data_IF_008787633057
#
_entry.id   IF_008787633057
#
_cell.length_a   1.000
_cell.length_b   1.000
_cell.length_c   1.000
_cell.angle_alpha   90.00
_cell.angle_beta   90.00
_cell.angle_gamma   90.00
#
_symmetry.space_group_name_H-M   'P 1'
#
loop_
_entity.id
_entity.type
_entity.pdbx_description
1 polymer ?
#
# COMPACT_ATOMS: atom_id res chain seq x y z
N UNK A 1 17.13 -7.50 -7.67
CA UNK A 1 18.04 -5.67 -8.22
C UNK A 1 19.86 -6.53 -7.70
N UNK A 2 20.91 -6.04 -8.51
CA UNK A 2 22.21 -6.73 -8.47
C UNK A 2 22.82 -5.40 -8.52
N UNK A 3 23.85 -5.15 -7.55
CA UNK A 3 24.69 -4.26 -7.22
C UNK A 3 25.43 -4.22 -8.77
N UNK A 4 26.06 -2.58 -9.55
CA UNK A 4 26.73 -2.58 -10.72
C UNK A 4 28.05 -3.43 -10.25
N UNK A 5 28.89 -3.36 -9.10
CA UNK A 5 30.18 -3.76 -9.17
C UNK A 5 29.79 -5.57 -9.24
N UNK A 6 28.75 -6.37 -9.16
CA UNK A 6 27.93 -7.85 -8.68
C UNK A 6 27.36 -8.21 -10.34
N UNK A 7 27.09 -7.40 -11.19
CA UNK A 7 26.29 -7.94 -12.03
C UNK A 7 26.80 -8.57 -12.71
N UNK A 8 28.22 -8.83 -13.56
CA UNK A 8 28.88 -9.58 -14.31
C UNK A 8 28.93 -10.80 -13.81
N UNK A 9 29.14 -10.87 -12.18
CA UNK A 9 29.67 -12.07 -11.43
C UNK A 9 28.08 -13.30 -11.32
N UNK A 10 27.09 -12.16 -11.38
CA UNK A 10 25.96 -12.68 -11.19
C UNK A 10 25.54 -13.48 -12.34
N UNK A 11 25.67 -13.11 -13.82
CA UNK A 11 25.46 -13.28 -15.06
C UNK A 11 26.00 -14.17 -15.42
N UNK A 12 27.60 -14.38 -14.99
CA UNK A 12 28.48 -15.15 -15.23
C UNK A 12 28.21 -16.54 -14.67
N UNK A 13 27.64 -16.34 -13.44
CA UNK A 13 27.27 -17.58 -12.51
C UNK A 13 25.77 -18.15 -13.15
N UNK A 14 24.74 -17.42 -13.50
CA UNK A 14 23.61 -17.88 -14.07
C UNK A 14 23.83 -18.82 -15.18
N UNK A 15 24.46 -18.17 -16.60
CA UNK A 15 24.84 -18.88 -17.12
C UNK A 15 25.47 -20.03 -17.02
N UNK A 16 26.87 -19.45 -16.28
CA UNK A 16 27.18 -21.19 -16.08
C UNK A 16 26.83 -22.45 -15.29
N UNK A 17 25.70 -22.03 -14.73
CA UNK A 17 24.77 -22.94 -14.19
C UNK A 17 23.30 -23.09 -15.00
N UNK A 18 23.91 -22.40 -16.40
CA UNK A 18 22.82 -23.04 -17.75
C UNK A 18 21.38 -22.21 -16.89
N UNK A 19 20.95 -21.24 -15.93
CA UNK A 19 19.66 -20.83 -15.85
C UNK A 19 19.44 -19.73 -16.67
N UNK A 20 18.45 -19.44 -17.26
CA UNK A 20 17.76 -18.80 -17.85
C UNK A 20 16.89 -17.55 -17.29
N UNK A 21 17.57 -16.74 -17.87
CA UNK A 21 17.39 -15.08 -16.94
C UNK A 21 16.89 -13.63 -17.79
N UNK A 22 16.53 -12.83 -17.17
CA UNK A 22 16.17 -11.91 -18.24
C UNK A 22 16.17 -10.63 -17.24
N UNK A 23 17.37 -9.43 -18.17
CA UNK A 23 17.50 -8.09 -17.42
C UNK A 23 16.12 -7.39 -17.17
N UNK A 24 15.61 -7.00 -16.39
CA UNK A 24 14.14 -6.13 -16.00
C UNK A 24 14.60 -4.72 -15.93
N UNK A 25 15.26 -4.18 -15.32
CA UNK A 25 16.06 -2.76 -15.46
C UNK A 25 17.19 -2.79 -15.85
N UNK A 26 18.07 -2.45 -16.98
CA UNK A 26 19.57 -2.22 -17.18
C UNK A 26 20.15 -1.34 -16.15
N UNK A 27 19.55 0.22 -15.77
CA UNK A 27 19.37 0.99 -15.04
C UNK A 27 18.68 1.66 -14.06
N UNK A 28 19.05 1.05 -13.17
CA UNK A 28 18.20 1.52 -11.57
C UNK A 28 18.57 3.12 -11.67
N UNK A 29 19.36 3.52 -11.53
CA UNK A 29 19.51 4.87 -11.45
C UNK A 29 18.83 5.98 -12.21
N UNK A 30 19.38 5.76 -13.16
CA UNK A 30 18.56 6.44 -14.81
C UNK A 30 17.17 6.46 -14.69
N UNK A 31 16.58 4.98 -14.45
CA UNK A 31 15.27 4.61 -14.16
C UNK A 31 14.34 5.91 -13.05
N UNK A 32 15.24 5.96 -11.94
CA UNK A 32 15.19 6.76 -10.75
C UNK A 32 15.00 8.34 -11.01
N UNK A 33 15.96 8.50 -11.89
CA UNK A 33 15.82 9.73 -11.96
C UNK A 33 14.82 10.31 -13.11
N UNK A 34 14.53 9.81 -14.31
CA UNK A 34 13.79 10.21 -15.10
C UNK A 34 12.12 9.93 -14.66
N UNK A 35 11.88 9.40 -13.48
CA UNK A 35 10.54 9.44 -12.90
C UNK A 35 10.20 10.45 -11.82
N UNK A 36 11.55 11.34 -11.68
CA UNK A 36 12.01 12.34 -10.75
C UNK A 36 12.70 13.93 -10.84
N UNK A 37 12.40 13.56 -13.11
CA UNK A 37 12.74 14.88 -13.65
C UNK A 37 11.55 15.71 -13.86
N UNK A 38 11.59 17.02 -13.14
CA UNK A 38 10.43 17.82 -13.75
C UNK A 38 10.80 18.66 -14.96
N UNK A 39 11.82 18.49 -15.31
CA UNK A 39 12.00 19.46 -16.47
C UNK A 39 12.01 18.48 -17.96
N UNK A 40 12.38 17.14 -18.10
CA UNK A 40 11.77 16.51 -19.17
C UNK A 40 10.08 16.22 -19.41
N UNK A 41 9.86 16.43 -18.91
CA UNK A 41 8.22 17.01 -18.97
C UNK A 41 7.59 18.22 -19.27
N UNK A 42 8.66 19.42 -20.00
CA UNK A 42 7.88 20.20 -20.42
C UNK A 42 8.73 20.38 -21.83
N UNK A 43 9.95 20.21 -21.88
CA UNK A 43 10.41 19.17 -23.20
C UNK A 43 10.17 18.47 -23.84
N UNK A 44 9.40 16.91 -23.41
CA UNK A 44 8.74 16.65 -24.16
C UNK A 44 7.04 16.51 -24.60
N UNK A 45 6.67 17.51 -24.00
CA UNK A 45 5.45 17.95 -24.46
C UNK A 45 5.54 18.73 -25.75
N UNK A 46 6.58 19.60 -25.73
CA UNK A 46 6.32 20.74 -26.15
C UNK A 46 7.10 20.20 -27.58
N UNK A 47 7.75 18.88 -27.79
CA UNK A 47 8.42 18.37 -29.00
C UNK A 47 7.69 17.42 -29.92
N UNK A 48 5.91 16.61 -29.10
CA UNK A 48 5.74 15.38 -29.19
C UNK A 48 6.44 14.71 -29.17
N UNK A 49 7.19 14.30 -28.32
CA UNK A 49 8.31 12.74 -29.09
C UNK A 49 7.41 11.97 -28.00
N UNK A 50 6.32 11.75 -27.79
CA UNK A 50 5.47 10.66 -26.82
C UNK A 50 4.33 10.01 -27.82
N UNK A 51 4.68 9.83 -29.19
CA UNK A 51 3.58 9.35 -29.94
C UNK A 51 2.84 7.97 -29.42
N UNK A 52 4.03 7.14 -28.54
CA UNK A 52 3.18 5.89 -28.02
C UNK A 52 2.41 5.72 -26.35
N UNK A 53 2.54 7.44 -26.48
CA UNK A 53 1.85 7.57 -24.81
C UNK A 53 0.50 8.02 -24.83
N UNK A 54 0.30 8.17 -25.43
CA UNK A 54 -0.88 9.54 -25.95
C UNK A 54 -2.28 8.94 -26.09
N UNK A 55 -2.68 7.67 -25.75
CA UNK A 55 -4.19 7.08 -25.65
C UNK A 55 -4.66 7.36 -24.17
N UNK A 56 -3.32 7.34 -22.52
CA UNK A 56 -3.45 7.79 -21.39
C UNK A 56 -3.42 9.11 -21.23
N UNK A 57 -2.62 9.75 -21.64
CA UNK A 57 -2.32 11.27 -21.33
C UNK A 57 -3.90 12.25 -21.56
N UNK A 58 -4.98 11.81 -21.71
CA UNK A 58 -6.31 12.80 -21.43
C UNK A 58 -6.95 11.94 -20.47
N UNK A 59 -6.79 11.18 -19.71
CA UNK A 59 -7.61 11.00 -18.52
C UNK A 59 -7.68 12.63 -17.96
N UNK A 60 -8.46 13.25 -18.40
CA UNK A 60 -8.94 14.72 -17.75
C UNK A 60 -9.01 14.45 -16.20
N UNK A 61 -8.32 15.68 -16.11
CA UNK A 61 -8.56 15.77 -14.44
C UNK A 61 -9.95 16.03 -14.36
N UNK A 62 -10.77 16.15 -15.09
CA UNK A 62 -12.30 15.84 -15.09
C UNK A 62 -12.30 14.55 -14.84
N UNK A 63 -12.24 13.20 -15.24
CA UNK A 63 -12.69 12.22 -15.25
C UNK A 63 -12.00 11.61 -13.45
N UNK A 64 -10.92 12.04 -12.94
CA UNK A 64 -11.03 11.94 -11.88
C UNK A 64 -12.18 12.81 -10.83
N UNK A 65 -11.96 14.31 -10.85
CA UNK A 65 -13.36 15.24 -10.46
C UNK A 65 -14.97 14.69 -10.48
N UNK A 66 -14.85 13.82 -11.67
CA UNK A 66 -16.42 12.79 -12.38
C UNK A 66 -16.65 11.40 -11.24
N UNK A 67 -15.45 10.82 -10.80
CA UNK A 67 -15.50 9.52 -10.32
C UNK A 67 -16.23 9.58 -8.67
N UNK A 68 -15.92 11.08 -8.56
CA UNK A 68 -16.63 11.43 -7.39
C UNK A 68 -18.04 11.99 -6.99
N UNK A 69 -18.98 11.57 -6.82
CA UNK A 69 -20.74 12.16 -7.04
C UNK A 69 -20.36 13.55 -6.39
N UNK A 70 -21.29 14.53 -7.17
CA UNK A 70 -21.46 16.08 -7.03
C UNK A 70 -21.53 16.38 -5.86
N UNK A 71 -22.40 15.34 -5.06
CA UNK A 71 -22.44 15.63 -3.92
C UNK A 71 -20.95 15.86 -2.15
N UNK A 72 -20.29 14.30 -2.74
CA UNK A 72 -18.49 13.85 -2.68
C UNK A 72 -17.93 15.55 -2.18
N UNK A 73 -18.03 16.38 -4.06
CA UNK A 73 -17.63 17.60 -3.87
C UNK A 73 -17.77 18.67 -3.70
N UNK A 74 -19.11 18.54 -3.06
CA UNK A 74 -20.00 19.71 -2.50
C UNK A 74 -19.60 19.63 -0.80
N UNK A 75 -19.69 18.40 -1.04
CA UNK A 75 -19.02 18.07 0.66
C UNK A 75 -17.56 18.54 0.88
N UNK A 76 -16.83 18.17 0.36
CA UNK A 76 -15.11 18.86 0.48
C UNK A 76 -15.27 20.40 0.15
N UNK A 77 -16.09 20.94 -0.33
CA UNK A 77 -16.13 22.43 -0.43
C UNK A 77 -16.68 23.37 1.10
N UNK A 78 -17.64 22.47 1.70
CA UNK A 78 -17.45 22.84 2.95
C UNK A 78 -16.68 22.77 4.19
N UNK A 79 -15.55 22.10 3.70
CA UNK A 79 -14.37 21.57 4.86
C UNK A 79 -13.55 22.46 5.00
N UNK A 80 -12.85 22.70 6.35
CA UNK A 80 -11.70 23.68 6.84
C UNK A 80 -10.34 23.45 6.05
N UNK A 81 -10.21 22.34 5.89
CA UNK A 81 -8.84 21.49 5.36
C UNK A 81 -9.22 21.51 3.99
N UNK A 82 -8.62 22.37 2.27
CA UNK A 82 -8.51 22.45 2.02
C UNK A 82 -7.45 21.79 0.89
N UNK A 83 -7.49 20.40 0.22
CA UNK A 83 -7.10 19.81 -0.35
C UNK A 83 -7.76 19.18 -1.42
N UNK A 84 -7.49 19.75 -2.76
CA UNK A 84 -8.29 18.92 -3.82
C UNK A 84 -7.78 17.46 -4.51
N UNK A 85 -9.30 16.52 -4.33
CA UNK A 85 -9.18 15.28 -4.43
C UNK A 85 -8.63 15.19 -5.81
N UNK A 86 -7.43 14.54 -6.03
CA UNK A 86 -6.80 13.70 -7.58
C UNK A 86 -5.40 15.16 -7.61
N UNK A 87 -4.79 16.12 -6.86
CA UNK A 87 -4.11 16.56 -6.50
C UNK A 87 -2.41 16.10 -5.74
N UNK A 88 -1.56 15.72 -6.13
CA UNK A 88 -0.60 15.34 -5.64
C UNK A 88 0.56 16.43 -5.27
N UNK A 89 0.59 16.80 -4.51
CA UNK A 89 1.57 17.65 -3.63
C UNK A 89 2.74 17.30 -3.15
N UNK A 90 3.62 18.41 -2.88
CA UNK A 90 4.90 17.95 -2.36
C UNK A 90 4.72 17.70 -0.76
N UNK A 91 5.62 16.70 -0.66
CA UNK A 91 5.79 16.01 0.99
C UNK A 91 5.44 17.22 2.10
N UNK A 92 5.53 18.34 2.01
CA UNK A 92 5.89 19.42 2.53
C UNK A 92 4.19 20.06 2.85
N UNK A 93 3.26 19.78 1.77
CA UNK A 93 1.80 20.32 1.29
C UNK A 93 1.23 18.92 1.71
N UNK A 94 1.47 18.12 1.59
CA UNK A 94 0.55 16.48 2.16
C UNK A 94 0.49 16.86 3.80
N UNK A 95 1.68 16.86 3.98
CA UNK A 95 1.61 17.12 6.15
C UNK A 95 0.97 18.23 6.41
N UNK A 96 1.39 19.43 6.08
CA UNK A 96 0.55 20.41 6.20
C UNK A 96 -0.77 20.06 6.13
N UNK A 97 -1.75 19.44 4.70
CA UNK A 97 -3.00 18.91 4.90
C UNK A 97 -3.26 18.33 5.94
N UNK A 98 -2.39 17.09 6.05
CA UNK A 98 -2.92 16.17 6.67
C UNK A 98 -3.30 16.98 8.82
N UNK A 99 -1.90 17.35 8.70
CA UNK A 99 -2.19 18.44 10.38
C UNK A 99 -2.87 19.28 10.54
N UNK A 100 -3.75 19.69 9.27
CA UNK A 100 -4.70 20.75 9.01
C UNK A 100 -5.74 19.69 8.93
N UNK A 101 -6.31 18.65 8.76
CA UNK A 101 -7.74 18.03 9.03
C UNK A 101 -6.84 17.76 10.07
N UNK A 102 -6.32 16.83 11.18
CA UNK A 102 -6.34 16.43 12.69
C UNK A 102 -7.34 17.72 13.28
N UNK A 103 -6.49 19.08 13.37
CA UNK A 103 -6.58 20.44 14.02
C UNK A 103 -8.10 20.52 13.22
N UNK A 104 -8.44 20.72 12.30
CA UNK A 104 -10.37 21.05 12.56
C UNK A 104 -10.86 19.93 12.94
N UNK A 105 -10.44 18.80 13.04
CA UNK A 105 -11.17 17.73 12.84
C UNK A 105 -10.62 16.58 13.75
N UNK A 106 -10.39 16.65 15.26
CA UNK A 106 -9.53 15.93 16.16
C UNK A 106 -10.41 14.66 16.54
N UNK A 107 -11.87 15.08 16.83
CA UNK A 107 -12.50 13.53 16.65
C UNK A 107 -12.89 12.69 16.10
N UNK A 108 -12.53 12.55 14.44
CA UNK A 108 -12.56 12.14 13.68
C UNK A 108 -10.95 11.52 13.04
N UNK A 109 -10.06 12.31 13.33
CA UNK A 109 -8.34 12.54 12.72
C UNK A 109 -7.53 12.42 13.79
N UNK A 110 -6.40 11.94 13.64
CA UNK A 110 -5.45 11.51 14.48
C UNK A 110 -3.93 11.53 14.06
N UNK A 111 -3.03 11.85 13.86
CA UNK A 111 -1.94 11.73 13.55
C UNK A 111 -1.04 11.33 14.71
N UNK A 112 -0.45 9.97 14.28
CA UNK A 112 0.47 9.29 15.09
C UNK A 112 2.01 9.59 14.40
N UNK A 113 2.55 10.30 15.21
CA UNK A 113 3.98 10.37 14.49
C UNK A 113 4.51 8.79 14.92
N UNK A 114 5.32 8.43 13.91
CA UNK A 114 6.16 7.16 13.72
C UNK A 114 7.31 7.27 14.21
N UNK A 115 8.41 7.86 15.20
CA UNK A 115 9.29 7.58 15.31
C UNK A 115 10.27 8.76 15.26
N UNK A 116 11.09 8.85 15.04
CA UNK A 116 12.16 9.63 14.46
C UNK A 116 13.41 8.54 14.11
N UNK A 117 14.19 8.80 13.06
CA UNK A 117 15.62 8.07 12.88
C UNK A 117 16.53 8.04 14.07
N UNK A 118 17.52 7.39 13.78
CA UNK A 118 18.92 7.41 14.34
C UNK A 118 19.46 8.59 14.83
N UNK A 119 19.89 9.07 13.54
CA UNK A 119 20.07 10.55 13.10
C UNK A 119 19.02 11.71 13.98
N UNK A 120 18.32 11.52 14.67
CA UNK A 120 17.43 12.59 15.26
C UNK A 120 16.22 12.91 14.28
N UNK A 121 16.51 12.85 12.90
CA UNK A 121 15.67 13.28 12.24
C UNK A 121 14.23 12.73 12.07
N UNK A 122 13.66 13.86 11.63
CA UNK A 122 12.27 12.76 11.48
C UNK A 122 12.78 11.79 10.09
N UNK A 123 12.06 9.94 10.39
CA UNK A 123 11.89 9.27 9.42
C UNK A 123 11.21 9.94 7.73
N UNK A 124 10.85 11.19 8.05
CA UNK A 124 10.30 11.86 6.90
C UNK A 124 11.49 12.66 6.10
N UNK A 125 12.36 13.06 6.75
CA UNK A 125 13.58 13.86 5.95
C UNK A 125 14.56 12.79 5.31
N UNK A 126 14.67 11.62 5.46
CA UNK A 126 16.09 10.89 5.28
C UNK A 126 15.63 9.84 3.71
N UNK A 127 14.27 9.73 3.79
CA UNK A 127 13.73 9.20 2.41
C UNK A 127 14.45 9.08 0.88
N UNK A 128 15.57 10.41 0.97
CA UNK A 128 16.76 10.63 -0.26
C UNK A 128 17.75 10.26 -0.52
N UNK A 129 18.54 9.51 0.83
CA UNK A 129 19.86 8.63 1.10
C UNK A 129 19.72 7.50 0.23
N UNK A 130 18.82 6.39 0.24
CA UNK A 130 18.53 4.96 0.23
C UNK A 130 17.06 4.75 -0.15
N UNK A 131 17.04 5.22 -1.93
CA UNK A 131 15.75 4.89 -2.58
C UNK A 131 14.77 3.53 -2.54
N UNK A 132 15.89 2.31 -1.91
CA UNK A 132 15.28 0.97 -2.02
C UNK A 132 15.23 0.58 -0.68
N UNK A 133 15.45 1.28 0.32
CA UNK A 133 15.56 1.05 2.05
C UNK A 133 14.22 0.26 2.08
N UNK A 134 14.12 -0.64 2.61
CA UNK A 134 12.74 -1.24 3.54
C UNK A 134 12.37 -1.30 4.68
N UNK A 135 13.30 -1.47 5.15
CA UNK A 135 13.38 -1.73 7.46
C UNK A 135 13.24 -0.68 7.61
N UNK A 136 12.92 -0.40 9.25
CA UNK A 136 13.17 0.42 9.87
C UNK A 136 14.87 1.19 10.30
N UNK A 137 14.94 2.15 10.92
CA UNK A 137 15.91 2.38 10.93
C UNK A 137 16.93 2.30 12.61
N UNK A 138 15.99 1.18 13.45
CA UNK A 138 17.00 0.72 14.44
C UNK A 138 18.07 0.43 14.40
N UNK A 139 19.12 0.61 15.74
CA UNK A 139 20.78 0.54 15.74
C UNK A 139 20.93 -1.43 15.52
N UNK A 140 21.20 -1.55 14.08
CA UNK A 140 21.22 -2.62 13.80
C UNK A 140 22.66 -3.10 13.45
N UNK A 141 23.28 -3.63 14.36
CA UNK A 141 24.75 -4.18 14.15
C UNK A 141 24.43 -5.41 13.09
N UNK A 142 24.92 -5.34 12.12
CA UNK A 142 24.94 -5.98 10.84
C UNK A 142 25.47 -7.17 11.09
N UNK A 143 25.59 -8.24 12.15
CA UNK A 143 26.50 -9.35 12.53
C UNK A 143 25.58 -10.30 12.75
N UNK A 144 26.24 -11.59 11.99
CA UNK A 144 25.38 -12.78 12.04
C UNK A 144 24.89 -13.48 13.37
N UNK A 145 23.75 -12.86 13.74
CA UNK A 145 23.86 -13.71 15.37
C UNK A 145 23.39 -15.60 14.58
N UNK A 146 24.30 -16.66 15.78
CA UNK A 146 24.20 -17.41 15.67
C UNK A 146 22.74 -18.32 16.18
N UNK A 147 22.11 -17.73 16.85
CA UNK A 147 20.89 -18.08 17.33
C UNK A 147 19.28 -17.96 16.46
N UNK A 148 18.53 -18.56 16.12
CA UNK A 148 17.50 -18.44 15.09
C UNK A 148 16.65 -19.34 15.35
N UNK A 149 15.18 -19.50 16.25
CA UNK A 149 14.02 -20.49 15.45
C UNK A 149 13.36 -19.88 14.12
N UNK A 150 13.09 -21.23 13.54
CA UNK A 150 12.54 -20.82 12.05
C UNK A 150 10.88 -20.62 12.15
N UNK A 151 10.65 -19.17 11.56
CA UNK A 151 10.12 -18.51 11.40
C UNK A 151 9.70 -18.37 9.92
N UNK A 152 8.74 -19.02 9.13
CA UNK A 152 8.76 -18.87 7.82
C UNK A 152 8.32 -17.79 7.14
N UNK A 153 9.09 -17.68 6.52
CA UNK A 153 9.05 -16.25 5.09
C UNK A 153 9.68 -15.07 6.29
N UNK A 154 10.43 -14.98 7.16
CA UNK A 154 11.31 -14.04 8.05
C UNK A 154 12.39 -14.33 8.17
N UNK A 155 13.33 -13.88 8.37
CA UNK A 155 14.68 -13.86 9.15
C UNK A 155 15.24 -13.86 10.30
N UNK A 156 15.92 -14.17 11.20
CA UNK A 156 17.03 -13.98 12.63
C UNK A 156 17.74 -13.50 12.15
N UNK A 157 18.32 -12.95 10.98
CA UNK A 157 19.90 -12.72 10.43
C UNK A 157 19.35 -11.18 9.87
N UNK A 158 20.07 -10.20 11.07
CA UNK A 158 19.65 -8.84 11.19
C UNK A 158 20.40 -8.08 9.53
N UNK A 159 21.23 -8.54 9.01
CA UNK A 159 21.51 -7.91 7.65
C UNK A 159 20.24 -8.76 6.62
N UNK A 160 19.38 -9.49 6.49
CA UNK A 160 18.08 -9.62 5.85
C UNK A 160 17.25 -8.51 5.74
N UNK A 161 16.66 -8.41 4.31
CA UNK A 161 15.47 -7.46 4.57
C UNK A 161 14.06 -7.85 5.00
N UNK A 162 14.30 -9.51 5.28
CA UNK A 162 12.99 -9.96 6.21
C UNK A 162 13.21 -9.88 7.83
N UNK A 163 14.41 -9.54 8.36
CA UNK A 163 15.21 -9.19 9.56
C UNK A 163 13.59 -9.02 10.50
N UNK A 164 13.09 -10.09 11.41
CA UNK A 164 11.58 -9.79 12.12
C UNK A 164 11.93 -9.02 13.43
N UNK A 165 13.01 -8.52 13.53
CA UNK A 165 13.59 -8.11 15.03
C UNK A 165 14.10 -9.12 15.85
N UNK A 166 14.36 -8.58 17.11
CA UNK A 166 15.04 -9.76 18.08
C UNK A 166 13.54 -10.40 18.83
N UNK A 167 12.73 -9.87 19.05
CA UNK A 167 11.53 -10.30 19.27
C UNK A 167 10.46 -9.63 18.79
N UNK A 168 8.90 -10.27 19.14
CA UNK A 168 7.74 -9.72 18.77
C UNK A 168 7.52 -8.24 19.42
N UNK A 169 6.93 -7.15 18.63
CA UNK A 169 6.91 -5.61 18.62
C UNK A 169 8.27 -5.29 19.35
N UNK A 170 9.53 -5.40 18.78
CA UNK A 170 10.96 -5.03 19.45
C UNK A 170 11.02 -3.41 18.76
N UNK A 171 10.39 -3.22 17.35
CA UNK A 171 10.28 -1.54 17.32
C UNK A 171 9.89 -0.95 17.28
N UNK A 172 10.10 0.36 17.96
CA UNK A 172 9.05 1.03 18.62
C UNK A 172 8.08 1.18 17.55
N UNK A 173 7.83 1.56 16.06
CA UNK A 173 6.72 2.07 15.40
C UNK A 173 5.96 0.92 15.23
N UNK A 174 6.23 -0.23 15.68
CA UNK A 174 5.44 -1.99 15.27
C UNK A 174 4.50 -1.61 17.15
N UNK A 175 5.54 -1.05 18.01
CA UNK A 175 4.79 -0.91 19.58
C UNK A 175 3.31 -0.13 19.62
N UNK A 176 4.07 1.09 19.00
CA UNK A 176 3.33 2.28 18.63
C UNK A 176 1.71 2.15 18.66
N UNK A 177 1.73 1.15 16.98
CA UNK A 177 0.55 0.93 16.67
C UNK A 177 0.00 -0.44 17.48
N UNK A 178 0.22 -1.34 18.21
CA UNK A 178 -0.52 -2.07 18.91
C UNK A 178 -0.85 -1.69 20.32
N UNK A 179 0.25 -0.68 20.94
CA UNK A 179 -0.53 -0.06 21.85
C UNK A 179 -1.64 0.49 21.57
N UNK A 180 -2.07 1.43 20.84
CA UNK A 180 -2.62 2.50 20.47
C UNK A 180 -4.29 1.50 19.88
N UNK A 181 -4.46 0.46 19.38
CA UNK A 181 -5.34 -0.63 19.01
C UNK A 181 -5.79 -1.60 20.23
N UNK A 182 -4.78 -1.47 20.97
CA UNK A 182 -4.87 -2.25 22.53
C UNK A 182 -5.47 -1.37 23.65
N UNK A 183 -5.04 -0.02 23.06
CA UNK A 183 -6.03 1.48 24.45
C UNK A 183 -7.30 0.98 24.69
N UNK A 184 -7.81 1.42 25.84
CA UNK A 184 -9.02 1.82 25.82
C UNK A 184 -9.94 2.83 25.21
N UNK A 185 -9.09 3.63 24.42
CA UNK A 185 -9.78 4.24 23.59
C UNK A 185 -10.45 3.65 21.94
N UNK A 186 -9.29 2.13 21.70
CA UNK A 186 -9.60 1.91 20.75
C UNK A 186 -10.30 0.40 20.98
N UNK A 187 -9.89 -0.62 21.72
CA UNK A 187 -10.52 -1.62 22.44
C UNK A 187 -11.92 -2.29 21.62
N UNK A 188 -12.02 -2.80 21.10
CA UNK A 188 -13.56 -3.65 20.59
C UNK A 188 -13.77 -2.56 19.96
N UNK A 189 -13.11 -1.70 19.22
CA UNK A 189 -13.79 -0.14 17.93
C UNK A 189 -13.31 -0.30 16.91
N UNK A 190 -12.48 -0.96 16.63
CA UNK A 190 -12.08 -1.87 15.32
C UNK A 190 -12.83 -2.58 14.61
N UNK A 191 -13.53 -2.37 13.49
CA UNK A 191 -14.39 -3.17 12.45
C UNK A 191 -13.30 -3.40 11.19
N UNK A 192 -12.67 -2.81 10.93
CA UNK A 192 -11.95 -2.96 9.67
C UNK A 192 -10.42 -2.63 9.70
N UNK A 193 -9.31 -3.33 9.26
CA UNK A 193 -8.15 -3.43 9.18
C UNK A 193 -7.34 -3.16 7.74
N UNK A 194 -7.10 -2.07 7.15
CA UNK A 194 -6.35 -2.01 5.97
C UNK A 194 -5.02 -1.54 5.40
N UNK A 195 -3.77 -2.38 5.27
CA UNK A 195 -2.78 -2.17 5.48
C UNK A 195 -2.43 -2.00 3.89
N UNK A 196 -1.26 -0.83 3.78
CA UNK A 196 -1.44 -0.64 1.81
C UNK A 196 -0.09 -0.78 1.67
N UNK A 197 -0.09 -1.61 0.75
CA UNK A 197 1.39 -1.63 0.26
C UNK A 197 1.72 -1.72 -1.08
N UNK A 198 2.62 -1.56 -1.71
CA UNK A 198 3.03 -1.69 -3.60
C UNK A 198 4.52 -3.13 -3.80
N UNK A 199 4.44 -3.72 -4.59
CA UNK A 199 3.83 -4.19 -5.59
C UNK A 199 3.15 -5.58 -6.01
N UNK A 200 1.95 -5.77 -6.45
CA UNK A 200 1.84 -6.67 -7.54
C UNK A 200 0.35 -6.62 -7.99
N UNK A 201 -0.71 -5.78 -7.41
CA UNK A 201 -1.83 -5.90 -8.00
C UNK A 201 -2.26 -7.14 -7.02
N UNK A 202 -2.67 -7.41 -6.00
CA UNK A 202 -2.99 -7.99 -4.61
C UNK A 202 -4.06 -7.75 -3.72
N UNK A 203 -5.00 -8.23 -3.50
CA UNK A 203 -5.91 -7.90 -2.49
C UNK A 203 -6.18 -8.95 -1.37
N UNK A 204 -5.28 -8.78 -0.37
CA UNK A 204 -5.06 -10.19 -0.04
C UNK A 204 -5.78 -9.95 1.26
N UNK A 205 -6.38 -11.22 1.91
CA UNK A 205 -7.27 -11.44 3.11
C UNK A 205 -5.87 -12.40 4.03
N UNK A 206 -6.18 -12.70 5.35
CA UNK A 206 -5.59 -13.60 6.04
C UNK A 206 -6.21 -14.82 5.70
N UNK A 207 -5.02 -16.05 5.96
CA UNK A 207 -3.90 -15.62 7.06
C UNK A 207 -2.86 -16.09 5.99
N UNK A 208 -1.33 -15.21 6.58
CA UNK A 208 -0.11 -15.06 5.34
C UNK A 208 0.92 -15.85 5.40
N UNK A 209 0.69 -16.17 7.01
CA UNK A 209 1.71 -16.96 7.68
C UNK A 209 2.01 -18.78 7.25
N UNK A 210 0.91 -19.25 6.72
CA UNK A 210 0.99 -20.29 6.83
C UNK A 210 0.08 -20.60 5.24
N UNK A 211 0.30 -21.65 4.33
CA UNK A 211 -0.70 -21.91 3.14
C UNK A 211 -1.87 -22.86 3.62
N UNK A 212 -3.19 -22.47 2.85
CA UNK A 212 -3.92 -23.52 3.46
C UNK A 212 -4.82 -22.91 5.18
N UNK A 213 -4.43 -21.72 5.25
CA UNK A 213 -4.67 -21.39 6.77
C UNK A 213 -5.58 -20.20 6.46
N UNK A 214 -6.80 -20.46 6.99
CA UNK A 214 -7.85 -19.15 6.61
C UNK A 214 -8.88 -19.08 8.36
N UNK A 215 -9.37 -17.81 7.86
CA UNK A 215 -10.05 -17.10 9.27
C UNK A 215 -11.73 -17.79 9.03
N UNK A 216 -11.97 -18.06 9.97
CA UNK A 216 -13.64 -18.38 9.92
C UNK A 216 -15.17 -18.06 9.12
N UNK A 217 -14.32 -16.77 8.69
CA UNK A 217 -15.12 -15.90 8.44
C UNK A 217 -14.65 -15.61 6.56
N UNK A 218 -13.57 -16.12 6.69
CA UNK A 218 -12.91 -16.30 5.32
C UNK A 218 -14.06 -16.25 4.36
N UNK A 219 -15.02 -16.56 3.88
CA UNK A 219 -15.86 -16.60 3.12
C UNK A 219 -16.43 -15.22 2.57
N UNK A 220 -16.66 -14.61 3.54
CA UNK A 220 -17.51 -13.16 4.19
C UNK A 220 -16.34 -12.23 3.21
N UNK A 221 -15.58 -12.34 3.87
CA UNK A 221 -13.96 -11.90 3.47
C UNK A 221 -13.78 -11.61 2.03
N UNK A 222 -13.37 -12.47 1.57
CA UNK A 222 -13.08 -12.99 0.10
C UNK A 222 -14.70 -12.80 -0.91
N UNK A 223 -15.44 -12.61 -0.58
CA UNK A 223 -16.61 -11.87 -1.28
C UNK A 223 -17.00 -10.56 -1.22
N UNK A 224 -16.45 -9.82 -0.27
CA UNK A 224 -16.34 -8.22 -0.26
C UNK A 224 -14.76 -7.72 -0.77
N UNK A 225 -13.85 -8.71 -0.71
CA UNK A 225 -12.75 -8.44 -1.78
C UNK A 225 -13.58 -8.55 -3.23
N UNK A 226 -13.78 -9.43 -3.67
CA UNK A 226 -14.62 -9.86 -4.68
C UNK A 226 -15.14 -8.09 -5.57
N UNK A 227 -16.02 -7.99 -4.39
CA UNK A 227 -16.82 -6.50 -4.73
C UNK A 227 -16.15 -5.25 -4.89
N UNK A 228 -15.08 -5.19 -4.16
CA UNK A 228 -14.02 -4.51 -3.78
C UNK A 228 -12.90 -4.08 -5.24
N UNK A 229 -12.63 -5.33 -6.04
CA UNK A 229 -12.21 -5.68 -7.01
C UNK A 229 -12.80 -4.96 -7.94
N UNK A 230 -13.95 -5.71 -7.94
CA UNK A 230 -14.67 -5.68 -9.34
C UNK A 230 -14.98 -4.22 -9.30
N UNK A 231 -15.17 -3.56 -8.37
CA UNK A 231 -15.57 -1.62 -8.61
C UNK A 231 -14.31 -1.24 -8.78
N UNK A 232 -12.92 -1.72 -8.05
CA UNK A 232 -11.49 -1.18 -8.62
C UNK A 232 -11.45 -1.10 -10.31
N UNK A 233 -11.67 -2.48 -10.73
CA UNK A 233 -11.55 -2.79 -11.99
C UNK A 233 -12.77 -1.78 -13.10
N UNK A 234 -13.67 -1.26 -12.42
CA UNK A 234 -14.29 -0.86 -13.29
C UNK A 234 -14.26 0.55 -13.36
N UNK A 235 -13.15 1.05 -12.58
CA UNK A 235 -12.72 2.49 -12.67
C UNK A 235 -11.38 2.70 -14.32
N UNK A 236 -10.95 2.09 -14.24
CA UNK A 236 -10.02 1.88 -15.26
C UNK A 236 -8.93 0.48 -15.69
N UNK A 237 -10.24 -0.67 -15.38
CA UNK A 237 -9.76 -2.13 -16.27
C UNK A 237 -8.74 -2.69 -15.43
N UNK A 238 -8.04 -2.10 -14.37
CA UNK A 238 -7.21 -2.77 -13.28
C UNK A 238 -7.64 -4.12 -12.78
N UNK A 239 -6.64 -5.05 -13.06
CA UNK A 239 -6.58 -6.24 -12.34
C UNK A 239 -6.08 -6.47 -11.06
N UNK A 240 -6.97 -6.84 -10.13
CA UNK A 240 -6.26 -7.05 -8.85
C UNK A 240 -6.68 -8.82 -8.59
N UNK A 241 -5.74 -9.60 -8.23
CA UNK A 241 -5.88 -11.26 -7.49
C UNK A 241 -6.38 -11.00 -6.34
N UNK A 242 -7.21 -11.99 -5.74
CA UNK A 242 -7.35 -12.18 -4.45
C UNK A 242 -6.99 -13.40 -4.18
N UNK A 243 -6.55 -13.48 -2.83
CA UNK A 243 -6.00 -14.72 -2.53
C UNK A 243 -5.53 -14.40 -0.86
N UNK A 244 -4.50 -15.78 0.19
CA UNK A 244 -3.89 -15.38 1.07
C UNK A 244 -2.35 -14.77 0.60
N UNK A 245 -1.82 -13.86 1.42
CA UNK A 245 -0.64 -13.64 1.29
C UNK A 245 0.40 -15.14 0.84
N UNK A 246 -0.13 -16.42 2.03
CA UNK A 246 0.62 -17.24 1.42
C UNK A 246 0.39 -18.64 0.54
N UNK A 247 -1.02 -18.40 0.01
CA UNK A 247 -0.94 -18.89 -1.56
C UNK A 247 -1.33 -18.46 -2.60
N UNK A 248 -0.69 -17.10 -2.42
CA UNK A 248 -0.50 -16.10 -3.75
C UNK A 248 0.59 -15.60 -4.23
N UNK A 249 1.91 -15.10 -3.08
CA UNK A 249 2.92 -14.81 -2.93
C UNK A 249 4.28 -15.52 -2.26
N UNK A 250 3.91 -15.92 -0.98
CA UNK A 250 4.81 -16.91 -0.04
C UNK A 250 4.14 -16.65 1.35
N UNK A 251 4.37 -17.80 2.49
CA UNK A 251 3.93 -17.39 3.74
C UNK A 251 4.77 -16.51 4.37
N UNK A 252 4.51 -15.99 5.26
CA UNK A 252 5.42 -14.84 5.60
C UNK A 252 4.45 -14.49 7.17
N UNK A 253 5.67 -14.82 8.43
CA UNK A 253 4.98 -14.54 9.67
C UNK A 253 5.32 -13.13 9.40
N UNK A 254 4.57 -12.93 11.18
CA UNK A 254 4.56 -11.44 11.56
C UNK A 254 4.03 -10.46 10.69
N UNK A 255 3.01 -10.55 9.77
CA UNK A 255 2.02 -9.16 9.48
C UNK A 255 1.45 -8.92 10.19
N UNK A 256 1.11 -7.87 9.95
CA UNK A 256 -0.20 -7.06 10.80
C UNK A 256 -1.36 -6.84 10.68
N UNK A 257 -1.76 -7.43 9.13
CA UNK A 257 -3.06 -8.21 9.13
C UNK A 257 -3.68 -9.47 9.64
N UNK A 258 -2.59 -10.41 9.90
CA UNK A 258 -2.72 -11.60 10.46
C UNK A 258 -2.84 -11.26 11.69
N UNK A 259 -1.90 -10.61 12.56
CA UNK A 259 -2.19 -10.09 14.36
C UNK A 259 -3.54 -9.67 13.95
N UNK A 260 -3.91 -8.14 13.33
CA UNK A 260 -4.77 -7.66 13.23
C UNK A 260 -6.20 -8.59 13.43
N UNK A 261 -6.33 -9.80 12.81
CA UNK A 261 -7.22 -10.73 12.78
C UNK A 261 -6.98 -11.79 13.82
N UNK A 262 -6.05 -12.20 13.61
CA UNK A 262 -6.14 -13.40 14.87
C UNK A 262 -5.87 -12.93 16.47
N UNK A 263 -5.45 -11.43 16.13
CA UNK A 263 -5.16 -11.51 18.07
C UNK A 263 -6.18 -10.50 18.48
N UNK A 264 -6.35 -9.07 17.64
CA UNK A 264 -7.26 -8.45 17.75
C UNK A 264 -9.48 -8.77 17.81
N UNK A 265 -9.01 -9.97 16.87
CA UNK A 265 -10.55 -10.21 16.13
C UNK A 265 -11.21 -9.38 15.71
N UNK A 266 -10.10 -8.51 14.68
CA UNK A 266 -10.82 -7.97 13.64
C UNK A 266 -11.39 -8.50 12.59
N UNK A 267 -12.89 -7.85 11.92
CA UNK A 267 -13.70 -9.04 11.06
C UNK A 267 -13.01 -8.82 9.49
N UNK A 268 -13.01 -7.22 8.93
CA UNK A 268 -12.70 -7.03 7.66
C UNK A 268 -10.92 -6.97 7.99
N UNK A 269 -10.49 -7.56 7.48
CA UNK A 269 -8.91 -7.21 7.35
C UNK A 269 -8.87 -7.48 6.01
N UNK A 270 -7.65 -6.55 5.45
CA UNK A 270 -6.97 -6.70 4.27
C UNK A 270 -5.61 -6.25 3.97
N UNK A 271 -4.71 -7.13 3.26
CA UNK A 271 -3.55 -6.26 2.92
C UNK A 271 -3.37 -5.95 1.48
N UNK A 272 -4.04 -4.75 0.80
CA UNK A 272 -3.50 -4.49 -0.53
C UNK A 272 -2.43 -4.29 -1.05
N UNK A 273 -1.52 -4.86 -1.76
CA UNK A 273 -0.75 -4.68 -2.99
C UNK A 273 -0.90 -3.78 -4.20
N UNK A 274 -0.67 -2.56 -4.36
CA UNK A 274 -0.91 -1.57 -5.01
C UNK A 274 -0.40 -1.70 -6.34
N UNK A 275 -0.92 -1.26 -7.70
CA UNK A 275 0.37 -0.82 -8.88
C UNK A 275 1.51 -1.19 -8.54
N UNK A 276 2.28 -1.53 -9.84
CA UNK A 276 1.77 -2.05 -11.12
C UNK A 276 1.55 -3.65 -10.10
N UNK A 277 1.36 -4.58 -11.67
CA UNK A 277 1.14 -6.10 -11.58
C UNK A 277 2.48 -6.66 -11.38
N UNK A 278 1.95 -7.89 -10.70
CA UNK A 278 3.59 -8.55 -10.52
C UNK A 278 3.85 -9.73 -12.03
N UNK A 279 4.22 -8.31 -12.65
CA UNK A 279 4.14 -8.83 -14.25
C UNK A 279 5.63 -8.37 -14.73
N UNK A 280 6.30 -9.37 -16.07
CA UNK A 280 7.74 -9.64 -15.50
C UNK A 280 8.32 -8.51 -16.99
N UNK A 281 7.40 -7.14 -16.97
CA UNK A 281 7.98 -6.37 -17.36
C UNK A 281 9.58 -5.22 -17.37
N UNK A 282 10.08 -5.15 -18.35
CA UNK A 282 11.33 -4.89 -18.19
C UNK A 282 11.87 -3.31 -18.18
N UNK A 283 11.05 -2.53 -17.40
CA UNK A 283 10.83 -0.83 -17.03
C UNK A 283 10.65 -0.49 -16.02
N UNK A 284 9.99 -1.59 -14.99
CA UNK A 284 9.90 -0.91 -13.49
C UNK A 284 10.38 -2.36 -12.54
N UNK A 285 10.52 -2.02 -11.19
CA UNK A 285 11.47 -2.51 -10.31
C UNK A 285 9.80 -2.81 -8.96
N UNK A 286 8.73 -2.23 -9.93
CA UNK A 286 7.69 -2.29 -8.83
C UNK A 286 7.56 -1.04 -8.14
N UNK A 287 8.89 -0.70 -7.33
CA UNK A 287 8.64 0.46 -6.45
C UNK A 287 8.85 1.82 -7.01
N UNK A 288 9.21 1.79 -7.91
CA UNK A 288 10.15 3.18 -8.88
C UNK A 288 8.34 3.04 -9.82
N UNK A 289 7.24 3.45 -9.32
CA UNK A 289 6.12 3.53 -9.91
C UNK A 289 6.16 4.75 -11.22
N UNK A 290 5.63 5.22 -12.45
CA UNK A 290 5.59 6.68 -12.95
C UNK A 290 4.66 7.08 -11.85
N UNK A 291 4.99 8.87 -12.37
CA UNK A 291 4.51 9.86 -10.79
C UNK A 291 2.37 9.97 -12.27
N UNK A 292 2.69 9.57 -12.83
CA UNK A 292 1.35 9.66 -13.93
C UNK A 292 0.40 8.63 -13.90
N UNK A 293 0.67 7.50 -12.71
CA UNK A 293 0.07 6.08 -12.28
C UNK A 293 -0.30 6.20 -10.83
N UNK A 294 0.18 7.67 -10.10
CA UNK A 294 -0.38 8.00 -8.63
C UNK A 294 -1.69 8.50 -8.36
N UNK A 295 -2.04 9.00 -9.25
CA UNK A 295 -3.83 9.52 -9.03
C UNK A 295 -4.37 8.57 -9.77
N UNK A 296 -4.62 7.74 -10.77
CA UNK A 296 -5.20 6.89 -11.11
C UNK A 296 -5.10 5.73 -9.81
N UNK A 297 -4.59 5.16 -9.71
CA UNK A 297 -3.89 4.28 -8.46
C UNK A 297 -4.59 4.77 -6.89
N UNK A 298 -4.97 5.93 -6.59
CA UNK A 298 -5.66 6.39 -5.52
C UNK A 298 -6.77 6.18 -5.90
N UNK A 299 -7.22 6.91 -7.01
CA UNK A 299 -8.92 6.52 -7.29
C UNK A 299 -9.58 5.90 -7.65
N UNK A 300 -8.86 4.57 -7.82
CA UNK A 300 -8.71 3.08 -8.18
C UNK A 300 -9.31 2.27 -6.60
N UNK A 301 -8.30 2.67 -6.04
CA UNK A 301 -7.99 2.19 -4.76
C UNK A 301 -9.01 2.39 -4.12
N UNK A 302 -9.34 3.80 -3.72
CA UNK A 302 -10.22 4.89 -3.10
C UNK A 302 -11.45 3.83 -3.13
N UNK A 303 -11.97 3.51 -4.49
CA UNK A 303 -13.41 3.22 -5.04
C UNK A 303 -13.64 1.42 -4.37
N UNK A 304 -12.42 0.88 -4.36
CA UNK A 304 -12.66 -0.19 -3.37
C UNK A 304 -12.66 -0.32 -1.74
N UNK A 305 -11.54 0.62 -1.47
CA UNK A 305 -11.73 0.57 -0.13
C UNK A 305 -13.45 1.12 0.62
N UNK A 306 -14.12 1.77 -0.63
CA UNK A 306 -15.49 2.27 -0.18
C UNK A 306 -16.01 0.94 -0.09
N UNK A 307 -16.40 0.14 -0.77
CA UNK A 307 -16.63 -1.37 -0.65
C UNK A 307 -16.93 -2.03 0.50
N UNK A 308 -15.69 -1.69 1.29
CA UNK A 308 -14.95 -2.49 2.17
C UNK A 308 -15.99 -1.50 3.58
N UNK A 309 -15.46 -0.04 3.37
CA UNK A 309 -16.77 0.44 4.40
C UNK A 309 -18.52 0.57 4.39
N UNK A 310 -18.75 0.52 3.25
CA UNK A 310 -20.35 -0.07 3.24
C UNK A 310 -20.51 -1.54 3.82
N UNK A 311 -19.72 -2.49 3.08
CA UNK A 311 -20.06 -3.67 4.25
C UNK A 311 -19.75 -3.62 5.60
N UNK A 312 -19.00 -2.77 6.15
CA UNK A 312 -18.35 -2.60 7.64
C UNK A 312 -19.91 -2.47 7.90
N UNK A 313 -20.44 -1.11 7.48
CA UNK A 313 -21.49 -0.32 7.97
C UNK A 313 -22.67 -1.21 8.09
N UNK A 314 -22.61 -2.48 6.73
CA UNK A 314 -23.93 -3.23 6.57
C UNK A 314 -23.94 -4.30 7.68
N UNK A 315 -22.45 -4.98 8.18
CA UNK A 315 -22.83 -5.46 9.21
C UNK A 315 -22.77 -5.09 10.75
N UNK A 316 -22.72 -3.96 11.03
CA UNK A 316 -23.27 -3.20 12.40
C UNK A 316 -24.20 -3.20 12.57
N UNK A 317 -24.97 -2.73 11.28
CA UNK A 317 -26.84 -2.31 11.30
C UNK A 317 -27.19 -3.93 11.48
N UNK A 318 -27.04 -5.06 11.24
CA UNK A 318 -27.18 -6.08 10.99
C UNK A 318 -27.54 -6.66 12.17
N UNK A 319 -26.40 -6.41 13.05
CA UNK A 319 -25.84 -6.84 14.59
C UNK A 319 -26.77 -5.63 15.68
N UNK A 320 -27.31 -4.40 15.26
CA UNK A 320 -28.19 -3.62 15.58
C UNK A 320 -29.55 -4.04 15.51
N UNK A 321 -30.35 -5.00 14.85
CA UNK A 321 -31.16 -5.05 14.36
C UNK A 321 -32.09 -3.91 13.65
N UNK A 322 -31.26 -3.30 12.49
CA UNK A 322 -31.85 -2.77 11.33
C UNK A 322 -31.31 -3.16 10.34
N UNK A 323 -32.76 -3.73 9.52
CA UNK A 323 -32.78 -3.91 8.13
C UNK A 323 -32.71 -3.45 6.94
N UNK A 324 -32.40 -2.39 7.03
CA UNK A 324 -33.04 -1.10 5.95
C UNK A 324 -31.14 -0.84 5.40
N UNK A 325 -31.49 -1.30 4.00
CA UNK A 325 -29.93 -1.34 3.51
C UNK A 325 -29.76 -0.10 3.35
N UNK A 326 -28.28 0.74 3.74
CA UNK A 326 -27.44 2.04 3.05
C UNK A 326 -28.33 2.56 1.93
N UNK A 327 -29.13 3.95 1.60
CA UNK A 327 -29.01 4.74 0.53
C UNK A 327 -27.67 5.72 0.30
N UNK A 328 -27.02 4.95 0.43
CA UNK A 328 -25.40 5.96 0.00
C UNK A 328 -24.93 5.26 -0.70
N UNK A 329 -25.30 5.69 -2.29
CA UNK A 329 -24.61 5.79 -3.71
C UNK A 329 -25.63 4.40 -4.63
N UNK A 330 -26.78 4.36 -3.91
CA UNK A 330 -27.87 3.55 -5.04
C UNK A 330 -28.95 4.70 -5.54
N UNK A 331 -28.35 5.50 -6.15
CA UNK A 331 -29.67 6.29 -7.34
C UNK A 331 -28.56 6.64 -8.68
N UNK A 332 -28.75 6.57 -9.91
CA UNK A 332 -29.62 5.75 -10.74
C UNK A 332 -28.82 4.74 -11.32
N UNK A 333 -29.03 3.57 -12.15
CA UNK A 333 -29.26 2.79 -13.51
C UNK A 333 -30.59 3.31 -13.88
N UNK A 334 -30.92 4.12 -15.05
CA UNK A 334 -32.19 4.10 -15.65
C UNK A 334 -31.18 4.77 -16.98
#
# INVERSE_FOLDING_TARGET
MVPPSMHRIVEDLFTGENLTFAITIPDVMNNARLKDDPILDEEADQRGILPHFRPYVSIDAKLAENHFSAESQNKIGLLKAKYRFGDYGSYKEMIKFMRTIEFYYPNFTKIIRIGMTHEGSPIEDDIFRVRLWRKNRSPQKCVRSLWGGRQTGSSTNPCSNLYQGEKVFSEPESRAVRDFLMSKEMKNKLDAFITLHTYAQLWIHPYSHETETYPMDYIELKRTAKRAIDKLKSVYGTQYKIGTGADTLAPASGGSDDWAKGVLGVKYVYLVELRPELECDIVSNGFILNKYELIPTAVETWEAVQVVMTSVLRAKRLSEGDSRLPSLFMRKQL
#
